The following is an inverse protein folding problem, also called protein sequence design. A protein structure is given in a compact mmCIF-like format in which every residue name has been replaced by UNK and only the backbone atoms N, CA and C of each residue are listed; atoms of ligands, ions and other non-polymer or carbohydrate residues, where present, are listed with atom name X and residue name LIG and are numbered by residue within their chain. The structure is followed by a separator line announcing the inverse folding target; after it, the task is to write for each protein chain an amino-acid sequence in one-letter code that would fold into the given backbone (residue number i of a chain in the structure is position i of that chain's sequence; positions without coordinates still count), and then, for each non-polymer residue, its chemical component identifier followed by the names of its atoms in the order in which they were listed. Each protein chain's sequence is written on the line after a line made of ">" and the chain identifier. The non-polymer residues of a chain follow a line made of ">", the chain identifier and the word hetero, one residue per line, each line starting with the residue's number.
data_IF_912861006481
#
_entry.id   IF_912861006481
#
_cell.length_a   1.000
_cell.length_b   1.000
_cell.length_c   1.000
_cell.angle_alpha   90.00
_cell.angle_beta   90.00
_cell.angle_gamma   90.00
#
_symmetry.space_group_name_H-M   'P 1'
#
loop_
_entity.id
_entity.type
_entity.pdbx_description
1 polymer ?
#
# COMPACT_ATOMS: atom_id res chain seq x y z
N UNK A 1 -8.45 -13.82 13.97
CA UNK A 1 -8.32 -13.92 15.74
C UNK A 1 -6.85 -13.41 15.74
N UNK A 2 -7.05 -12.39 16.49
CA UNK A 2 -5.78 -11.69 17.04
C UNK A 2 -5.69 -11.92 18.56
N UNK A 3 -5.09 -12.78 19.31
CA UNK A 3 -4.91 -12.68 20.09
C UNK A 3 -3.15 -12.92 20.36
N UNK A 4 -3.37 -11.21 21.99
CA UNK A 4 -1.91 -10.63 22.84
C UNK A 4 -1.43 -11.50 23.66
N UNK A 5 -0.34 -11.58 23.85
CA UNK A 5 0.10 -12.58 25.11
C UNK A 5 0.89 -11.67 25.67
N UNK A 6 0.53 -10.95 26.55
CA UNK A 6 2.02 -10.08 27.26
C UNK A 6 2.51 -11.07 28.42
N UNK A 7 3.49 -11.03 28.63
CA UNK A 7 4.19 -12.06 29.42
C UNK A 7 5.75 -11.03 29.83
N UNK A 8 5.65 -11.18 31.40
CA UNK A 8 6.84 -10.10 32.22
C UNK A 8 7.76 -9.80 31.71
N UNK A 9 8.34 -8.78 32.55
CA UNK A 9 9.34 -7.73 31.90
C UNK A 9 10.83 -7.94 32.01
N UNK A 10 11.69 -9.22 31.65
CA UNK A 10 12.66 -9.34 31.24
C UNK A 10 13.32 -9.77 30.32
N UNK A 11 12.87 -9.73 29.14
CA UNK A 11 13.09 -10.09 27.81
C UNK A 11 12.41 -10.33 26.89
N UNK A 12 12.34 -8.78 26.26
CA UNK A 12 11.30 -8.40 25.01
C UNK A 12 11.39 -8.90 23.56
N UNK A 13 11.02 -10.00 23.74
CA UNK A 13 10.88 -10.65 22.26
C UNK A 13 9.82 -10.26 21.50
N UNK A 14 10.26 -9.62 20.45
CA UNK A 14 9.67 -9.08 19.30
C UNK A 14 7.95 -9.54 19.14
N UNK A 15 7.18 -9.07 19.39
CA UNK A 15 5.78 -9.54 19.00
C UNK A 15 5.44 -9.99 17.65
N UNK A 16 5.60 -10.94 17.31
CA UNK A 16 4.87 -11.33 15.97
C UNK A 16 3.63 -11.94 15.23
N UNK A 17 2.91 -10.94 14.84
CA UNK A 17 1.47 -11.12 14.20
C UNK A 17 1.61 -12.13 13.34
N UNK A 18 1.04 -13.50 13.39
CA UNK A 18 0.40 -14.69 12.19
C UNK A 18 -0.68 -14.16 11.93
N UNK A 19 -0.62 -14.20 10.53
CA UNK A 19 -2.20 -14.34 10.32
C UNK A 19 -2.49 -15.73 9.66
N UNK A 20 -3.17 -16.54 10.01
CA UNK A 20 -3.65 -17.53 9.14
C UNK A 20 -4.37 -18.06 8.56
N UNK A 21 -4.35 -18.38 7.36
CA UNK A 21 -5.56 -18.05 6.74
C UNK A 21 -5.96 -19.64 6.52
N UNK A 22 -6.95 -20.14 6.89
CA UNK A 22 -7.69 -21.20 7.28
C UNK A 22 -9.02 -21.66 6.73
N UNK A 23 -8.56 -23.17 5.85
CA UNK A 23 -9.96 -23.65 5.37
C UNK A 23 -11.23 -23.69 6.02
N UNK A 24 -12.35 -22.97 6.12
CA UNK A 24 -13.44 -23.41 6.28
C UNK A 24 -14.01 -24.91 7.68
N UNK A 25 -13.74 -25.71 7.02
CA UNK A 25 -13.56 -26.94 7.17
C UNK A 25 -12.46 -27.13 8.27
N UNK A 26 -11.20 -27.05 8.53
CA UNK A 26 -10.66 -26.63 8.78
C UNK A 26 -10.60 -26.09 10.20
N UNK A 27 -10.96 -24.74 10.01
CA UNK A 27 -11.61 -24.18 11.54
C UNK A 27 -12.91 -24.80 12.23
N UNK A 28 -14.01 -25.60 11.28
CA UNK A 28 -14.97 -25.88 11.86
C UNK A 28 -14.35 -27.23 12.72
N UNK A 29 -13.10 -28.04 12.07
CA UNK A 29 -12.78 -29.06 12.95
C UNK A 29 -12.10 -28.94 14.50
N UNK A 30 -10.94 -27.30 14.26
CA UNK A 30 -10.65 -27.02 15.44
C UNK A 30 -11.69 -26.89 16.31
N UNK A 31 -12.83 -26.09 16.00
CA UNK A 31 -13.94 -25.09 16.65
C UNK A 31 -14.24 -26.42 17.61
N UNK A 32 -14.76 -27.99 17.14
CA UNK A 32 -15.22 -28.97 17.52
C UNK A 32 -14.39 -29.37 18.64
N UNK A 33 -12.92 -29.75 18.38
CA UNK A 33 -12.14 -30.41 19.23
C UNK A 33 -12.13 -29.64 20.15
N UNK A 34 -11.74 -27.76 20.45
CA UNK A 34 -11.63 -27.33 21.27
C UNK A 34 -12.90 -27.05 22.19
N UNK A 35 -14.07 -27.41 21.73
CA UNK A 35 -14.95 -27.60 22.18
C UNK A 35 -15.14 -28.87 23.27
N UNK A 36 -14.84 -30.55 22.47
CA UNK A 36 -14.31 -31.61 23.22
C UNK A 36 -13.31 -31.87 23.98
N UNK A 37 -12.14 -31.14 24.14
CA UNK A 37 -10.79 -30.70 24.95
C UNK A 37 -10.96 -29.63 26.45
N UNK A 38 -12.82 -29.31 25.89
CA UNK A 38 -12.69 -28.22 26.78
C UNK A 38 -11.33 -26.58 26.97
N UNK A 39 -10.67 -26.95 25.81
CA UNK A 39 -9.82 -26.00 25.29
C UNK A 39 -10.36 -24.75 24.55
N UNK A 40 -9.32 -23.48 24.44
CA UNK A 40 -10.14 -22.48 23.46
C UNK A 40 -9.13 -23.09 22.13
N UNK A 41 -10.20 -22.33 20.89
CA UNK A 41 -9.73 -22.41 20.02
C UNK A 41 -8.17 -22.16 19.56
N UNK A 42 -7.14 -20.65 20.19
CA UNK A 42 -6.59 -20.47 20.52
C UNK A 42 -5.31 -21.44 20.97
N UNK A 43 -5.40 -22.32 22.37
CA UNK A 43 -4.93 -23.05 22.56
C UNK A 43 -4.71 -24.61 21.86
N UNK A 44 -5.72 -25.12 21.42
CA UNK A 44 -5.63 -25.74 19.90
C UNK A 44 -4.95 -25.52 18.88
N UNK A 45 -4.84 -24.19 18.40
CA UNK A 45 -4.39 -24.20 17.10
C UNK A 45 -2.68 -23.55 17.64
N UNK A 46 -2.06 -23.37 18.73
CA UNK A 46 -1.14 -23.60 19.20
C UNK A 46 -0.69 -24.63 19.36
N UNK A 47 -1.30 -25.93 20.16
CA UNK A 47 -0.38 -27.30 20.02
C UNK A 47 -0.49 -27.92 18.47
N UNK A 48 -1.62 -27.49 17.47
CA UNK A 48 -0.85 -28.11 16.41
C UNK A 48 0.25 -27.61 15.42
N UNK A 49 0.41 -26.00 15.40
CA UNK A 49 1.54 -25.11 15.53
C UNK A 49 3.09 -26.08 16.02
N UNK A 50 3.17 -26.37 17.19
CA UNK A 50 3.78 -26.94 18.27
C UNK A 50 4.42 -28.02 17.49
N UNK A 51 3.36 -29.02 17.39
CA UNK A 51 3.27 -30.52 16.33
C UNK A 51 3.80 -30.37 15.10
N UNK A 52 3.39 -29.24 14.40
CA UNK A 52 3.80 -28.97 13.31
C UNK A 52 5.22 -29.10 12.91
N UNK A 53 5.68 -27.87 13.93
CA UNK A 53 6.70 -26.76 13.72
C UNK A 53 7.90 -27.76 14.35
N UNK A 54 7.56 -29.35 14.70
CA UNK A 54 8.50 -29.84 15.93
C UNK A 54 9.18 -29.51 16.58
N UNK A 55 10.32 -30.11 17.60
CA UNK A 55 11.67 -29.68 18.19
C UNK A 55 12.27 -29.28 18.34
N UNK A 56 12.26 -27.52 18.78
CA UNK A 56 13.30 -26.62 18.26
C UNK A 56 14.61 -27.15 17.98
N UNK A 57 15.69 -26.56 17.57
CA UNK A 57 16.89 -26.89 17.21
C UNK A 57 17.57 -26.51 18.33
N UNK A 58 18.55 -27.42 19.41
CA UNK A 58 18.89 -27.00 20.86
C UNK A 58 20.13 -26.59 20.26
N UNK A 59 20.51 -25.39 21.27
CA UNK A 59 21.72 -25.30 20.98
C UNK A 59 22.42 -25.83 21.39
N UNK A 60 23.81 -26.17 20.42
CA UNK A 60 24.61 -26.85 20.27
C UNK A 60 25.89 -26.34 21.64
N UNK A 61 26.24 -27.18 22.40
CA UNK A 61 27.60 -26.99 23.87
C UNK A 61 28.68 -25.71 23.51
N UNK A 62 29.22 -25.13 24.28
CA UNK A 62 29.99 -23.86 23.82
C UNK A 62 31.40 -24.74 23.53
N UNK A 63 31.61 -24.41 22.19
CA UNK A 63 32.86 -25.42 21.80
C UNK A 63 34.28 -24.55 22.13
N UNK A 64 35.10 -24.89 22.33
CA UNK A 64 36.24 -24.14 22.58
C UNK A 64 37.00 -23.01 21.47
N UNK A 65 37.15 -21.89 21.81
CA UNK A 65 37.58 -20.76 21.03
C UNK A 65 38.10 -20.93 19.73
N UNK A 66 38.01 -20.82 18.76
CA UNK A 66 38.63 -21.35 17.27
C UNK A 66 39.42 -19.90 17.35
N UNK A 67 40.96 -19.90 16.31
CA UNK A 67 41.34 -19.13 15.87
C UNK A 67 40.88 -18.08 15.11
N UNK A 68 40.74 -16.84 14.71
CA UNK A 68 40.49 -15.77 14.14
C UNK A 68 39.91 -15.90 12.89
N UNK A 69 38.64 -16.06 12.68
CA UNK A 69 38.23 -15.87 11.77
C UNK A 69 38.05 -15.34 10.50
N UNK A 70 38.13 -15.05 9.32
CA UNK A 70 38.07 -14.12 8.98
C UNK A 70 36.91 -12.89 8.78
N UNK A 71 37.06 -11.46 8.56
CA UNK A 71 36.22 -10.62 8.84
C UNK A 71 34.27 -11.32 8.38
N UNK A 72 33.71 -10.79 9.19
CA UNK A 72 32.25 -11.44 8.65
C UNK A 72 31.74 -10.06 7.58
N UNK A 73 31.27 -10.71 6.22
CA UNK A 73 30.83 -9.52 5.02
C UNK A 73 30.00 -8.52 5.50
N UNK A 74 29.87 -7.51 4.97
CA UNK A 74 30.00 -6.42 5.08
C UNK A 74 28.26 -6.56 5.90
N UNK A 75 27.14 -6.05 6.61
CA UNK A 75 25.89 -6.09 7.06
C UNK A 75 25.23 -5.78 5.80
N UNK A 76 24.37 -6.58 5.19
CA UNK A 76 23.29 -5.98 4.50
C UNK A 76 22.64 -4.81 4.67
N UNK A 77 22.43 -3.72 3.90
CA UNK A 77 22.18 -2.58 4.24
C UNK A 77 20.40 -2.42 3.93
N UNK A 78 19.80 -1.97 4.52
CA UNK A 78 17.97 -1.91 3.77
C UNK A 78 18.20 -0.73 3.55
N UNK A 79 16.70 -0.52 2.56
CA UNK A 79 16.23 0.70 2.27
C UNK A 79 14.77 0.76 2.67
N UNK A 80 14.14 1.49 2.87
CA UNK A 80 12.61 1.56 2.80
C UNK A 80 12.83 2.88 1.75
N UNK A 81 11.42 1.98 0.92
CA UNK A 81 11.17 2.51 -0.41
C UNK A 81 10.25 4.34 -0.11
N UNK A 82 10.37 4.87 -0.79
CA UNK A 82 9.89 6.49 -0.81
C UNK A 82 9.11 6.57 -1.86
N UNK A 83 7.88 7.50 -1.30
CA UNK A 83 7.04 8.09 -2.45
C UNK A 83 7.94 8.55 -3.77
N UNK A 84 7.42 8.08 -4.75
CA UNK A 84 8.41 8.29 -5.98
C UNK A 84 9.47 7.44 -6.59
N UNK A 85 10.49 6.48 -5.92
CA UNK A 85 11.21 5.38 -5.88
C UNK A 85 10.59 4.57 -6.85
N UNK A 86 11.93 4.26 -7.73
CA UNK A 86 11.74 3.04 -8.76
C UNK A 86 13.40 2.42 -8.38
N UNK A 87 13.61 1.28 -8.45
CA UNK A 87 14.79 0.27 -8.52
C UNK A 87 15.50 0.85 -9.27
N UNK A 88 15.52 1.57 -9.90
CA UNK A 88 16.66 2.18 -10.63
C UNK A 88 16.94 4.10 -10.17
N UNK A 89 16.31 4.14 -9.39
CA UNK A 89 16.17 5.02 -8.78
C UNK A 89 17.04 5.19 -7.62
N UNK A 90 16.60 4.04 -7.08
CA UNK A 90 17.22 3.33 -5.25
C UNK A 90 18.55 2.59 -5.85
N UNK A 91 18.34 1.97 -6.91
CA UNK A 91 20.19 1.75 -8.06
C UNK A 91 20.86 2.66 -8.00
N UNK A 92 20.90 3.79 -8.40
CA UNK A 92 21.73 4.91 -8.50
C UNK A 92 22.10 5.24 -6.89
N UNK A 93 20.89 5.76 -6.15
CA UNK A 93 21.31 6.48 -4.79
C UNK A 93 22.45 5.70 -4.12
N UNK A 94 21.94 4.67 -4.21
CA UNK A 94 22.70 3.36 -3.52
C UNK A 94 24.31 2.73 -4.27
N UNK A 95 24.14 2.68 -5.21
CA UNK A 95 25.47 2.07 -5.52
C UNK A 95 26.17 3.12 -7.21
N UNK A 96 25.55 3.85 -7.11
CA UNK A 96 25.84 5.53 -8.31
C UNK A 96 25.25 5.12 -9.66
N UNK A 97 24.77 3.65 -9.70
CA UNK A 97 24.29 3.36 -10.90
C UNK A 97 22.75 2.75 -11.33
N UNK A 98 21.90 3.56 -12.15
CA UNK A 98 20.45 2.41 -11.91
C UNK A 98 20.26 1.88 -13.03
N UNK A 99 21.32 1.07 -13.71
CA UNK A 99 21.68 0.27 -14.35
C UNK A 99 21.98 -1.17 -13.73
N UNK A 100 22.48 -0.90 -12.09
CA UNK A 100 22.42 -2.10 -11.06
C UNK A 100 21.12 -2.51 -10.11
N UNK A 101 19.74 -1.67 -10.69
CA UNK A 101 18.99 -2.33 -9.87
C UNK A 101 18.49 -3.55 -10.55
N UNK A 102 18.87 -4.56 -10.78
CA UNK A 102 18.68 -6.03 -10.74
C UNK A 102 19.63 -6.71 -9.77
N UNK A 103 20.33 -5.73 -9.06
CA UNK A 103 20.89 -6.53 -7.65
C UNK A 103 20.04 -6.40 -6.48
N UNK A 104 19.38 -5.36 -6.65
CA UNK A 104 18.47 -5.20 -5.53
C UNK A 104 16.82 -6.02 -6.35
N UNK A 105 17.26 -5.96 -7.46
CA UNK A 105 15.65 -7.11 -7.76
C UNK A 105 15.86 -8.64 -7.22
N UNK A 106 16.78 -8.89 -7.81
CA UNK A 106 17.15 -10.04 -7.65
C UNK A 106 17.49 -10.73 -5.94
N UNK A 107 18.15 -9.96 -5.44
CA UNK A 107 18.00 -9.80 -3.28
C UNK A 107 16.64 -10.20 -3.10
N UNK A 108 15.58 -9.62 -3.32
CA UNK A 108 14.43 -9.40 -3.04
C UNK A 108 13.03 -10.24 -3.51
N UNK A 109 13.50 -11.04 -4.71
CA UNK A 109 12.76 -11.60 -5.24
C UNK A 109 11.70 -11.03 -6.45
N UNK A 110 12.36 -9.55 -6.78
CA UNK A 110 11.56 -8.89 -7.32
C UNK A 110 11.38 -8.71 -9.17
N UNK A 111 10.62 -9.69 -9.39
CA UNK A 111 10.41 -10.58 -10.72
C UNK A 111 9.93 -9.47 -11.92
N UNK A 112 9.53 -8.20 -11.36
CA UNK A 112 9.16 -7.33 -12.07
C UNK A 112 9.59 -6.14 -11.38
N UNK A 113 10.82 -5.22 -12.06
CA UNK A 113 11.09 -4.06 -11.22
C UNK A 113 10.47 -2.64 -11.04
N UNK A 114 9.25 -2.91 -11.74
CA UNK A 114 8.35 -1.59 -11.46
C UNK A 114 7.64 -2.27 -10.22
N UNK A 115 7.26 -3.36 -9.34
CA UNK A 115 6.60 -3.69 -8.61
C UNK A 115 7.39 -3.20 -7.58
N UNK A 116 7.77 -1.97 -6.47
CA UNK A 116 7.91 -1.60 -5.49
C UNK A 116 7.06 -1.01 -4.95
N UNK A 117 6.77 -0.92 -3.71
CA UNK A 117 6.01 -0.08 -3.00
C UNK A 117 6.42 0.94 -1.93
N UNK A 118 5.97 2.05 -1.42
CA UNK A 118 6.15 2.96 0.04
C UNK A 118 5.98 2.01 0.77
N UNK A 119 7.37 1.93 1.92
CA UNK A 119 7.52 1.59 2.92
C UNK A 119 7.54 0.01 3.43
N UNK A 120 8.12 -0.30 1.24
CA UNK A 120 8.58 -1.71 1.26
C UNK A 120 10.18 -1.69 2.06
N UNK A 121 10.91 -2.72 2.78
CA UNK A 121 11.71 -2.48 3.02
C UNK A 121 12.92 -3.42 1.82
N UNK A 122 13.95 -2.69 1.12
CA UNK A 122 14.54 -3.92 0.45
C UNK A 122 15.55 -4.07 0.63
N UNK A 123 16.36 -5.37 0.82
CA UNK A 123 17.72 -5.71 1.09
C UNK A 123 18.73 -4.95 0.34
N UNK A 124 19.64 -4.48 0.09
CA UNK A 124 20.63 -3.85 -0.36
C UNK A 124 21.94 -4.53 -0.41
N UNK A 125 21.95 -5.43 -1.26
CA UNK A 125 23.39 -5.93 -1.52
C UNK A 125 24.62 -5.11 -1.76
N UNK A 126 25.48 -5.72 -1.22
CA UNK A 126 27.10 -4.99 -1.44
C UNK A 126 27.49 -5.65 -2.98
N UNK A 127 27.84 -4.12 -3.37
CA UNK A 127 28.49 -4.60 -4.76
C UNK A 127 29.87 -5.73 -4.49
N UNK A 128 29.93 -6.76 -5.67
CA UNK A 128 30.90 -7.73 -5.59
C UNK A 128 32.22 -6.64 -5.78
N UNK A 129 32.79 -6.89 -5.14
CA UNK A 129 34.21 -6.26 -5.33
C UNK A 129 34.71 -6.26 -6.56
N UNK A 130 34.72 -5.07 -7.27
CA UNK A 130 35.91 -4.79 -8.27
C UNK A 130 37.41 -4.44 -8.03
N UNK A 131 37.84 -5.53 -8.06
CA UNK A 131 39.32 -5.25 -7.67
C UNK A 131 40.09 -3.66 -7.38
N UNK A 132 40.30 -2.97 -6.67
CA UNK A 132 40.62 -1.62 -6.29
C UNK A 132 41.94 -1.45 -6.91
N UNK A 133 41.81 -0.71 -7.85
CA UNK A 133 43.23 0.45 -8.38
C UNK A 133 42.85 1.45 -7.70
N UNK A 134 43.55 2.38 -7.13
CA UNK A 134 44.02 3.40 -6.51
C UNK A 134 44.00 4.78 -7.38
N UNK A 135 43.04 5.67 -7.89
CA UNK A 135 43.08 6.59 -8.34
C UNK A 135 43.25 8.19 -7.86
N UNK A 136 44.72 8.00 -7.61
CA UNK A 136 45.32 9.37 -7.41
C UNK A 136 44.70 9.97 -8.04
N UNK A 137 43.76 11.36 -8.03
CA UNK A 137 43.70 12.53 -8.31
C UNK A 137 42.60 14.04 -7.96
N UNK A 138 43.75 14.79 -7.39
CA UNK A 138 43.08 15.65 -6.64
C UNK A 138 42.73 16.64 -7.44
N UNK A 139 41.15 17.45 -8.02
CA UNK A 139 40.83 18.29 -8.53
C UNK A 139 40.54 19.51 -7.61
N UNK A 140 40.88 20.44 -8.10
CA UNK A 140 39.88 21.61 -6.83
C UNK A 140 38.42 21.59 -7.45
N UNK A 141 37.78 21.67 -6.19
CA UNK A 141 36.68 21.90 -6.14
C UNK A 141 35.98 23.48 -6.50
N UNK A 142 35.17 23.65 -7.68
CA UNK A 142 34.78 25.16 -8.07
C UNK A 142 34.17 25.63 -6.90
N UNK A 143 34.22 26.92 -6.56
CA UNK A 143 33.74 28.19 -6.11
C UNK A 143 32.55 27.77 -6.34
N UNK A 144 30.97 27.55 -5.16
CA UNK A 144 30.18 28.05 -4.89
C UNK A 144 29.67 28.98 -6.01
N UNK A 145 28.92 29.12 -6.59
CA UNK A 145 27.81 30.09 -7.48
C UNK A 145 26.48 29.99 -6.96
N UNK A 146 26.60 30.97 -6.21
CA UNK A 146 25.06 31.56 -5.59
C UNK A 146 23.96 31.16 -6.53
N UNK A 147 23.19 30.09 -6.67
CA UNK A 147 22.30 30.22 -7.47
C UNK A 147 20.90 30.66 -6.79
N UNK A 148 20.41 31.75 -7.12
CA UNK A 148 18.97 32.00 -6.35
C UNK A 148 17.73 30.86 -6.71
N UNK A 149 17.84 30.57 -5.46
CA UNK A 149 16.20 29.38 -5.53
C UNK A 149 15.53 29.79 -6.64
N UNK A 150 15.43 28.86 -7.26
CA UNK A 150 14.29 28.81 -8.11
C UNK A 150 12.89 28.13 -7.10
N UNK A 151 12.07 28.65 -7.26
CA UNK A 151 10.65 28.12 -6.41
C UNK A 151 10.96 26.44 -6.53
N UNK A 152 11.07 25.83 -5.46
CA UNK A 152 10.68 24.01 -5.12
C UNK A 152 9.29 24.26 -5.47
N UNK A 153 8.64 24.05 -6.10
CA UNK A 153 7.42 23.99 -6.17
C UNK A 153 6.89 22.05 -5.09
N UNK A 154 6.92 22.37 -3.91
CA UNK A 154 6.96 21.38 -2.74
C UNK A 154 5.99 20.74 -3.19
N UNK A 155 6.56 19.22 -3.42
CA UNK A 155 5.75 18.32 -3.91
C UNK A 155 4.23 18.30 -2.83
N UNK A 156 3.00 17.89 -2.92
CA UNK A 156 1.89 17.81 -2.29
C UNK A 156 1.89 16.56 -1.29
N UNK A 157 2.18 16.65 0.18
CA UNK A 157 2.08 16.12 1.06
C UNK A 157 0.73 15.09 0.84
N UNK A 158 1.41 13.70 0.94
CA UNK A 158 0.23 12.69 0.92
C UNK A 158 -0.58 12.37 2.68
N UNK A 159 -1.76 12.48 2.29
CA UNK A 159 -2.58 11.77 4.05
C UNK A 159 -1.94 10.35 4.11
N UNK A 160 -1.96 10.19 5.31
CA UNK A 160 -1.63 9.07 6.13
C UNK A 160 -2.72 7.94 4.90
N UNK A 161 -1.58 6.89 4.00
CA UNK A 161 -2.19 5.70 3.32
C UNK A 161 -1.36 4.55 3.67
N UNK A 162 -2.09 3.83 3.48
CA UNK A 162 -1.42 2.15 4.13
C UNK A 162 -1.82 1.52 2.37
N UNK A 163 -0.76 0.97 2.09
CA UNK A 163 -0.54 0.36 0.63
C UNK A 163 -1.22 -0.89 1.40
N UNK A 164 -1.92 -1.74 0.49
CA UNK A 164 -2.98 -3.15 0.83
C UNK A 164 -2.54 -3.78 -0.50
N UNK A 165 -2.49 -3.59 -1.10
CA UNK A 165 -2.89 -3.66 -3.05
C UNK A 165 -3.91 -4.57 -3.51
N UNK A 166 -4.34 -4.73 -4.65
CA UNK A 166 -5.13 -5.65 -5.58
C UNK A 166 -4.56 -6.26 -6.84
N UNK A 167 -4.54 -7.32 -7.16
CA UNK A 167 -4.49 -8.11 -8.25
C UNK A 167 -5.70 -7.55 -9.65
N UNK A 168 -6.46 -6.95 -9.26
CA UNK A 168 -7.61 -6.51 -10.23
C UNK A 168 -7.30 -5.44 -10.85
N UNK A 169 -6.43 -5.01 -11.27
CA UNK A 169 -5.73 -3.94 -12.18
C UNK A 169 -5.38 -4.03 -13.85
N UNK A 170 -5.35 -3.28 -14.44
CA UNK A 170 -4.65 -3.16 -15.74
C UNK A 170 -3.92 -1.84 -15.69
N UNK A 171 -2.85 -1.87 -17.27
CA UNK A 171 -2.14 -0.24 -17.72
C UNK A 171 -3.46 0.40 -18.00
N UNK A 172 -3.13 1.64 -17.33
CA UNK A 172 -3.99 2.42 -18.18
C UNK A 172 -3.72 2.60 -19.53
N UNK A 173 -4.82 2.82 -21.09
CA UNK A 173 -4.27 3.33 -22.10
C UNK A 173 -3.46 4.59 -22.13
N UNK A 174 -2.59 4.67 -23.18
CA UNK A 174 -1.97 6.18 -23.66
C UNK A 174 -2.93 7.02 -24.12
N UNK A 175 -2.22 8.36 -23.75
CA UNK A 175 -1.55 9.15 -23.11
C UNK A 175 -2.28 8.68 -21.49
N UNK A 176 -1.55 8.02 -20.50
CA UNK A 176 -1.71 8.02 -19.10
C UNK A 176 -2.25 9.16 -18.35
N UNK A 177 -3.00 10.06 -18.71
CA UNK A 177 -3.73 11.01 -18.32
C UNK A 177 -4.79 10.81 -16.92
N UNK A 178 -4.68 11.29 -16.10
CA UNK A 178 -5.29 11.26 -14.70
C UNK A 178 -6.03 13.14 -14.61
N UNK A 179 -7.26 12.86 -14.61
CA UNK A 179 -8.15 14.12 -14.49
C UNK A 179 -9.76 14.26 -13.75
N UNK A 180 -9.70 12.93 -13.29
CA UNK A 180 -11.19 12.63 -12.53
C UNK A 180 -11.04 12.26 -11.44
N UNK A 181 -11.73 11.99 -10.61
CA UNK A 181 -12.02 11.63 -9.49
C UNK A 181 -13.36 10.99 -9.25
N UNK A 182 -13.37 9.54 -8.42
CA UNK A 182 -14.59 9.34 -8.71
C UNK A 182 -14.89 8.58 -7.23
N UNK A 183 -16.55 9.06 -6.63
CA UNK A 183 -16.34 9.06 -5.46
C UNK A 183 -17.57 8.00 -5.32
N UNK A 184 -17.34 6.60 -4.83
CA UNK A 184 -17.82 5.47 -4.52
C UNK A 184 -18.41 4.80 -2.96
N UNK A 185 -19.19 4.08 -2.68
CA UNK A 185 -19.99 3.41 -1.71
C UNK A 185 -20.25 2.18 -1.91
N UNK A 186 -18.84 1.50 -0.47
CA UNK A 186 -18.67 -0.09 -0.85
C UNK A 186 -19.90 -0.78 -0.91
N UNK A 187 -20.73 -0.82 -0.68
CA UNK A 187 -21.90 -2.02 0.08
C UNK A 187 -21.75 -2.42 0.50
N UNK A 188 -20.58 -2.33 1.68
CA UNK A 188 -20.17 -3.29 3.11
C UNK A 188 -20.01 -2.31 4.40
N UNK A 189 -20.44 -2.77 5.16
CA UNK A 189 -19.99 -2.20 6.32
C UNK A 189 -18.61 -2.12 7.13
N UNK A 190 -17.21 -2.93 6.58
CA UNK A 190 -16.35 -2.68 7.00
C UNK A 190 -15.27 -2.92 5.98
N UNK A 191 -13.86 -1.83 6.36
CA UNK A 191 -12.75 -1.89 5.43
C UNK A 191 -12.12 -3.27 5.07
N UNK A 192 -11.74 -4.08 6.44
CA UNK A 192 -10.91 -5.23 5.98
C UNK A 192 -11.81 -6.10 4.81
N UNK A 193 -13.33 -5.97 4.76
CA UNK A 193 -14.31 -6.60 3.87
C UNK A 193 -13.88 -5.89 2.41
N UNK A 194 -14.12 -5.07 2.51
CA UNK A 194 -13.89 -4.44 1.16
C UNK A 194 -11.80 -5.47 0.65
N UNK A 195 -11.21 -4.69 1.93
CA UNK A 195 -9.56 -4.97 1.11
C UNK A 195 -9.31 -6.63 0.89
N UNK A 196 -10.03 -7.90 2.14
CA UNK A 196 -10.26 -9.12 1.56
C UNK A 196 -11.16 -9.19 -0.12
N UNK A 197 -11.77 -8.33 -0.41
CA UNK A 197 -12.67 -8.80 -1.54
C UNK A 197 -12.18 -8.12 -2.95
N UNK A 198 -11.69 -6.97 -2.55
CA UNK A 198 -10.98 -6.53 -3.93
C UNK A 198 -9.10 -7.14 -4.31
N UNK A 199 -8.80 -7.73 -2.64
CA UNK A 199 -7.52 -9.03 -2.62
C UNK A 199 -7.59 -10.26 -3.30
N UNK A 200 -9.32 -10.51 -3.86
CA UNK A 200 -9.72 -11.98 -4.81
C UNK A 200 -10.07 -11.47 -6.19
N UNK A 201 -8.93 -11.94 -6.54
CA UNK A 201 -8.53 -12.13 -8.53
C UNK A 201 -10.02 -12.69 -9.25
N UNK A 202 -10.89 -13.30 -8.21
CA UNK A 202 -12.16 -13.77 -8.82
C UNK A 202 -13.14 -12.55 -8.89
N UNK A 203 -12.87 -11.87 -8.11
CA UNK A 203 -14.24 -10.63 -8.23
C UNK A 203 -13.79 -9.27 -9.15
N UNK A 204 -12.72 -9.52 -9.97
CA UNK A 204 -12.64 -8.72 -11.25
C UNK A 204 -13.13 -7.30 -11.02
N UNK A 205 -13.27 -6.70 -10.07
CA UNK A 205 -12.87 -5.56 -9.52
C UNK A 205 -12.04 -4.97 -8.63
N UNK A 206 -12.14 -3.55 -8.51
CA UNK A 206 -11.15 -2.96 -7.81
C UNK A 206 -11.56 -1.67 -7.43
N UNK A 207 -10.66 -0.85 -6.65
CA UNK A 207 -10.73 0.86 -6.68
C UNK A 207 -9.12 1.22 -6.45
N UNK A 208 -8.60 2.58 -7.02
CA UNK A 208 -7.93 3.10 -6.40
C UNK A 208 -7.27 3.08 -4.85
N UNK A 209 -8.51 3.95 -3.89
CA UNK A 209 -8.56 4.14 -3.01
C UNK A 209 -9.99 3.31 -1.76
N UNK A 210 -9.58 3.24 -0.94
CA UNK A 210 -11.10 2.66 0.26
C UNK A 210 -10.40 3.55 1.29
N UNK A 211 -11.82 4.08 2.16
CA UNK A 211 -11.89 5.32 3.36
C UNK A 211 -12.76 4.33 4.59
N UNK A 212 -12.18 3.81 5.41
CA UNK A 212 -12.89 3.44 6.08
C UNK A 212 -13.88 4.53 7.07
N UNK A 213 -14.66 4.14 7.78
CA UNK A 213 -15.55 4.97 8.38
C UNK A 213 -15.06 5.52 10.06
N UNK A 214 -14.10 5.22 9.99
CA UNK A 214 -12.58 5.97 11.18
C UNK A 214 -11.55 6.67 10.81
N UNK A 215 -11.49 7.15 8.98
CA UNK A 215 -10.82 8.11 8.50
C UNK A 215 -9.83 7.23 8.01
N UNK A 216 -9.36 5.67 8.16
CA UNK A 216 -8.93 5.06 7.62
C UNK A 216 -7.96 5.26 6.21
N UNK A 217 -7.55 5.14 5.50
CA UNK A 217 -7.38 5.45 4.10
C UNK A 217 -6.54 4.47 3.77
N UNK A 218 -6.73 3.72 2.47
CA UNK A 218 -5.76 1.92 2.28
C UNK A 218 -5.65 2.84 0.25
N UNK A 219 -4.61 2.00 -0.19
CA UNK A 219 -4.72 1.84 -1.31
C UNK A 219 -4.43 0.98 -2.12
N UNK A 220 -4.79 0.42 -3.11
CA UNK A 220 -5.56 -1.15 -3.51
C UNK A 220 -4.77 -1.13 -4.77
N UNK A 221 -4.60 0.02 -5.65
CA UNK A 221 -4.15 -0.02 -7.22
C UNK A 221 -3.81 1.36 -7.14
N UNK A 222 -2.27 1.30 -7.41
CA UNK A 222 -1.17 2.61 -7.93
C UNK A 222 -2.36 3.66 -8.98
N UNK A 223 -1.91 4.81 -8.91
CA UNK A 223 -2.36 6.12 -10.22
C UNK A 223 -2.49 5.72 -11.13
N UNK A 224 -1.30 5.78 -11.55
CA UNK A 224 -0.79 5.30 -12.83
C UNK A 224 -1.36 4.08 -13.46
N UNK A 225 -1.85 3.06 -12.96
CA UNK A 225 -2.13 2.01 -13.36
C UNK A 225 -3.85 1.97 -13.64
N UNK A 226 -4.87 1.70 -14.27
CA UNK A 226 -5.88 1.62 -14.19
C UNK A 226 -6.90 0.24 -13.04
N UNK A 227 -7.36 0.45 -11.95
CA UNK A 227 -8.47 0.13 -11.43
C UNK A 227 -9.79 -0.28 -11.85
N UNK A 228 -10.54 -0.88 -11.64
CA UNK A 228 -11.78 -1.10 -12.40
C UNK A 228 -12.67 -1.20 -11.16
N UNK A 229 -13.98 0.25 -11.15
CA UNK A 229 -14.15 0.67 -10.32
C UNK A 229 -15.82 1.24 -11.07
N UNK A 230 -15.39 2.28 -12.10
CA UNK A 230 -16.64 2.75 -12.87
C UNK A 230 -17.39 1.91 -13.79
N UNK A 231 -16.87 1.18 -14.50
CA UNK A 231 -17.34 -0.27 -15.66
C UNK A 231 -17.52 0.91 -15.98
N UNK A 232 -19.24 1.04 -17.17
CA UNK A 232 -19.49 1.13 -18.36
C UNK A 232 -19.80 2.57 -17.68
N UNK A 233 -19.42 4.00 -18.81
CA UNK A 233 -19.22 5.13 -17.42
C UNK A 233 -18.95 6.15 -18.56
N UNK A 234 -19.11 7.25 -18.61
CA UNK A 234 -18.75 8.42 -19.09
C UNK A 234 -18.81 10.21 -18.25
N UNK A 235 -17.98 10.36 -18.94
CA UNK A 235 -18.16 12.00 -18.16
C UNK A 235 -17.46 12.86 -18.82
N UNK A 236 -18.18 14.13 -18.70
CA UNK A 236 -18.27 15.45 -20.00
C UNK A 236 -17.60 14.87 -21.20
N UNK A 237 -18.47 13.65 -22.31
CA UNK A 237 -18.66 13.75 -23.20
C UNK A 237 -17.58 11.93 -23.45
N UNK A 238 -16.76 11.99 -22.66
CA UNK A 238 -15.60 11.03 -22.74
C UNK A 238 -16.04 9.91 -21.91
N UNK A 239 -15.78 8.65 -22.60
CA UNK A 239 -16.40 7.29 -22.10
C UNK A 239 -15.37 6.23 -21.28
N UNK A 240 -15.52 5.72 -20.69
CA UNK A 240 -14.06 4.88 -20.19
C UNK A 240 -13.37 5.38 -19.15
N UNK A 241 -14.58 5.62 -17.87
CA UNK A 241 -14.00 7.01 -16.70
C UNK A 241 -12.59 5.98 -15.89
N UNK A 242 -12.82 4.29 -16.05
CA UNK A 242 -11.44 3.73 -15.48
C UNK A 242 -10.20 4.03 -16.72
N UNK A 243 -10.52 4.51 -17.24
CA UNK A 243 -9.05 4.94 -18.20
C UNK A 243 -8.29 6.14 -17.79
N UNK A 244 -9.09 6.97 -16.96
CA UNK A 244 -8.97 8.47 -16.52
C UNK A 244 -9.06 9.10 -15.47
N UNK A 245 -10.08 8.02 -14.66
CA UNK A 245 -10.25 8.32 -13.17
C UNK A 245 -9.97 7.99 -11.98
N UNK A 246 -9.48 8.23 -11.36
CA UNK A 246 -9.20 7.79 -9.86
C UNK A 246 -10.42 6.95 -9.35
N UNK A 247 -10.74 5.91 -8.56
CA UNK A 247 -11.40 5.59 -7.80
C UNK A 247 -11.25 5.69 -6.20
N UNK A 248 -12.42 6.25 -5.80
CA UNK A 248 -12.22 6.34 -4.28
C UNK A 248 -13.25 5.51 -3.64
N UNK A 249 -13.66 4.41 -2.83
CA UNK A 249 -14.33 3.71 -2.11
C UNK A 249 -14.80 4.31 -0.69
N UNK A 250 -15.96 4.73 -0.43
CA UNK A 250 -16.43 5.26 0.80
C UNK A 250 -16.88 3.96 1.34
N UNK A 251 -16.44 3.02 2.76
CA UNK A 251 -17.28 2.34 3.58
C UNK A 251 -18.86 2.87 3.80
N UNK A 252 -19.49 2.33 3.21
CA UNK A 252 -21.18 2.96 3.60
C UNK A 252 -22.23 1.32 2.85
N UNK A 253 -22.64 1.07 3.46
CA UNK A 253 -23.96 0.52 2.90
C UNK A 253 -24.99 0.90 1.45
N UNK A 254 -24.55 1.88 1.45
CA UNK A 254 -25.24 3.14 0.36
C UNK A 254 -26.50 2.29 0.59
N UNK A 255 -27.33 1.88 1.45
CA UNK A 255 -28.89 2.20 1.87
C UNK A 255 -29.39 3.73 1.63
N UNK A 256 -28.97 4.75 2.34
CA UNK A 256 -29.31 6.20 2.45
C UNK A 256 -29.48 6.42 3.54
N UNK A 257 -29.39 5.29 4.89
CA UNK A 257 -29.77 5.53 6.21
C UNK A 257 -28.23 5.18 6.75
N UNK A 258 -26.93 4.48 6.13
CA UNK A 258 -26.22 4.49 6.98
C UNK A 258 -24.68 5.61 6.62
N UNK A 259 -24.55 6.68 7.66
CA UNK A 259 -24.03 7.89 7.77
C UNK A 259 -22.42 7.75 7.36
N UNK A 260 -22.10 8.40 7.02
CA UNK A 260 -20.56 8.95 6.52
C UNK A 260 -19.96 9.58 7.21
N UNK A 261 -19.68 9.24 8.85
CA UNK A 261 -19.01 9.62 9.94
C UNK A 261 -17.73 11.02 9.54
N UNK A 262 -17.88 12.21 9.98
CA UNK A 262 -17.17 13.19 9.91
C UNK A 262 -15.55 12.77 9.60
N UNK A 263 -15.25 11.94 10.18
CA UNK A 263 -13.99 11.25 10.56
C UNK A 263 -13.43 10.58 8.99
N UNK A 264 -14.43 10.21 8.09
CA UNK A 264 -14.28 9.22 6.88
C UNK A 264 -14.55 10.72 6.06
N UNK A 265 -15.67 11.50 5.88
CA UNK A 265 -15.32 12.88 5.18
C UNK A 265 -14.26 13.72 4.72
N UNK A 266 -13.72 14.29 6.38
CA UNK A 266 -12.39 14.99 6.17
C UNK A 266 -10.99 14.09 5.89
N UNK A 267 -11.14 12.56 6.03
CA UNK A 267 -10.03 11.67 5.24
C UNK A 267 -10.19 11.66 3.63
N UNK A 268 -11.24 11.85 3.13
CA UNK A 268 -11.58 12.07 2.12
C UNK A 268 -11.48 13.32 1.35
N UNK A 269 -11.63 14.41 1.93
CA UNK A 269 -11.43 16.06 1.84
C UNK A 269 -9.37 16.25 1.82
N UNK A 270 -8.83 15.29 2.62
CA UNK A 270 -7.39 15.05 2.29
C UNK A 270 -7.33 14.72 1.23
N UNK A 271 -7.69 13.08 1.09
CA UNK A 271 -7.06 12.90 0.13
C UNK A 271 -7.88 13.19 -1.46
N UNK A 272 -8.95 14.07 -1.84
CA UNK A 272 -9.14 15.05 -2.78
C UNK A 272 -8.20 15.76 -3.38
N UNK A 273 -8.09 16.34 -1.95
CA UNK A 273 -7.15 17.58 -2.26
C UNK A 273 -5.52 17.46 -2.44
N UNK A 274 -5.20 16.24 -1.74
CA UNK A 274 -3.91 16.08 -2.48
C UNK A 274 -3.41 15.24 -3.79
N UNK A 275 -5.18 14.55 -4.61
CA UNK A 275 -4.87 14.37 -5.79
C UNK A 275 -5.27 15.27 -6.56
N UNK A 276 -6.08 16.10 -6.39
CA UNK A 276 -5.93 17.13 -7.17
C UNK A 276 -4.90 17.88 -7.42
N UNK A 277 -3.96 18.04 -6.22
CA UNK A 277 -2.50 18.85 -6.18
C UNK A 277 -1.78 18.01 -7.48
N UNK A 278 -1.52 16.84 -6.63
CA UNK A 278 -0.66 15.65 -7.40
C UNK A 278 -0.79 15.51 -9.30
N UNK A 279 -2.44 15.27 -9.72
CA UNK A 279 -2.53 15.30 -10.67
C UNK A 279 -3.27 16.23 -11.68
N UNK A 280 -3.43 17.42 -11.41
CA UNK A 280 -3.63 19.19 -11.83
C UNK A 280 -5.99 18.39 -11.60
N UNK A 281 -5.79 17.93 -10.65
CA UNK A 281 -7.65 18.00 -11.27
C UNK A 281 -8.32 19.10 -10.92
N UNK A 282 -9.08 19.40 -11.46
CA UNK A 282 -9.63 20.29 -10.58
C UNK A 282 -10.97 19.79 -9.77
N UNK A 283 -11.83 20.51 -8.79
CA UNK A 283 -12.41 20.28 -8.17
C UNK A 283 -14.00 19.73 -8.59
N UNK A 284 -14.57 20.32 -9.87
CA UNK A 284 -15.73 20.09 -10.45
C UNK A 284 -15.47 18.60 -11.12
N UNK A 285 -14.28 17.84 -11.37
CA UNK A 285 -14.13 16.58 -11.85
C UNK A 285 -13.94 15.43 -10.52
N UNK A 286 -14.38 15.79 -9.70
CA UNK A 286 -14.70 14.80 -8.40
C UNK A 286 -16.07 14.23 -8.54
N UNK A 287 -16.53 13.75 -9.16
CA UNK A 287 -18.18 13.07 -9.01
C UNK A 287 -18.66 11.46 -8.50
N UNK A 288 -19.99 11.57 -7.99
CA UNK A 288 -20.35 10.14 -7.81
C UNK A 288 -20.34 9.60 -8.45
N UNK A 289 -20.19 7.98 -8.31
CA UNK A 289 -20.49 6.76 -9.25
C UNK A 289 -21.83 7.11 -10.07
N UNK A 290 -23.17 7.39 -9.30
CA UNK A 290 -24.24 7.78 -10.09
C UNK A 290 -24.22 9.12 -11.24
N UNK A 291 -23.13 9.49 -11.41
CA UNK A 291 -23.26 11.03 -12.18
C UNK A 291 -22.71 10.53 -13.70
N UNK A 292 -21.65 9.35 -13.52
CA UNK A 292 -21.34 8.36 -14.82
C UNK A 292 -21.34 7.44 -15.67
N UNK A 293 -22.32 6.96 -14.31
CA UNK A 293 -22.79 5.49 -15.18
C UNK A 293 -23.57 5.67 -16.18
N UNK A 294 -23.22 4.88 -17.03
CA UNK A 294 -23.87 4.08 -18.31
C UNK A 294 -25.08 3.13 -18.85
N UNK A 295 -26.07 3.34 -18.74
CA UNK A 295 -26.71 4.33 -18.76
C UNK A 295 -27.26 4.70 -17.45
N UNK A 296 -27.60 6.07 -17.68
CA UNK A 296 -28.00 7.01 -16.39
C UNK A 296 -29.23 5.96 -15.34
N UNK A 297 -29.18 6.28 -14.12
CA UNK A 297 -29.49 5.06 -13.05
C UNK A 297 -29.30 4.11 -13.06
N UNK A 298 -28.15 3.43 -13.76
CA UNK A 298 -27.42 1.92 -13.41
C UNK A 298 -26.82 1.95 -12.06
N UNK A 299 -26.37 3.06 -11.55
CA UNK A 299 -26.02 2.99 -10.35
C UNK A 299 -26.30 4.25 -9.36
N UNK A 300 -26.66 4.23 -7.97
CA UNK A 300 -26.92 5.12 -6.84
C UNK A 300 -26.16 5.63 -5.97
N UNK A 301 -24.42 5.20 -5.99
CA UNK A 301 -23.30 5.27 -5.11
C UNK A 301 -22.66 6.47 -5.81
N UNK A 302 -22.37 7.44 -4.66
CA UNK A 302 -22.54 7.40 -3.13
C UNK A 302 -23.77 7.81 -2.45
N UNK A 303 -24.71 6.91 -2.32
CA UNK A 303 -26.11 7.48 -1.85
C UNK A 303 -25.92 8.33 -0.73
N UNK A 304 -26.42 9.58 -0.61
CA UNK A 304 -26.31 10.22 0.95
C UNK A 304 -25.48 11.09 1.15
N UNK A 305 -24.45 10.68 0.42
CA UNK A 305 -22.71 11.26 0.70
C UNK A 305 -23.35 13.42 -0.46
N UNK A 306 -22.48 14.01 0.60
CA UNK A 306 -22.68 15.12 0.02
C UNK A 306 -21.37 15.64 -0.65
N UNK A 307 -21.41 15.54 -1.89
CA UNK A 307 -20.53 15.99 -3.22
C UNK A 307 -20.36 16.98 -3.45
N UNK A 308 -21.13 17.95 -2.93
CA UNK A 308 -21.28 19.61 -3.15
C UNK A 308 -20.42 20.11 -1.50
N UNK A 309 -20.86 19.71 -0.77
CA UNK A 309 -19.51 19.67 0.58
C UNK A 309 -18.09 19.76 0.06
N UNK A 310 -17.59 18.30 -0.05
CA UNK A 310 -16.96 17.78 -0.92
C UNK A 310 -15.94 18.66 -1.29
N UNK A 311 -16.41 19.03 -2.73
CA UNK A 311 -15.80 19.83 -3.66
C UNK A 311 -15.56 21.52 -3.29
N UNK A 312 -16.73 22.12 -2.71
CA UNK A 312 -16.23 23.22 -1.71
C UNK A 312 -15.09 22.88 -0.60
N UNK A 313 -14.76 21.98 0.08
CA UNK A 313 -13.65 21.85 0.91
C UNK A 313 -12.31 21.92 0.36
N UNK A 314 -12.70 21.02 -0.57
CA UNK A 314 -11.65 20.60 -1.60
C UNK A 314 -11.08 21.84 -2.06
N UNK A 315 -11.66 22.55 -2.72
CA UNK A 315 -11.61 24.44 -3.41
C UNK A 315 -10.72 24.77 -2.17
N UNK A 316 -11.15 25.32 -1.52
CA UNK A 316 -11.23 25.66 0.48
C UNK A 316 -9.64 25.38 0.28
N UNK A 317 -9.48 24.16 0.59
CA UNK A 317 -7.78 23.52 0.90
C UNK A 317 -7.20 23.64 -0.47
N UNK A 318 -7.45 23.80 -1.88
CA UNK A 318 -6.47 23.79 -2.73
C UNK A 318 -5.89 25.51 -2.64
N UNK A 319 -7.15 26.37 -2.20
CA UNK A 319 -6.47 28.04 -2.40
C UNK A 319 -5.89 28.58 -0.81
N UNK A 320 -5.75 27.49 0.27
CA UNK A 320 -4.84 27.83 1.16
C UNK A 320 -3.23 27.55 1.08
#
# INVERSE_FOLDING_TARGET
>A
LTQRWEKDEEARMPIYNVTLDIDDAVYQQALTRAGAEGRTLGQVLVTLLTQWAGPLPVSPPPVAAPTPAPSPPPAARTYTVQPGDTLGAIARTMYGSAVKYPLIADANHITDPRRIWVGQVLIIPPLPDATATPVTGTTPLPTPVVSTPTPVTEEPTPPPITWVGSPNFNSRPYPKTIWAIVIHATASGSLEGVISWFNNPAAQLSSHYTIGKDGRVVQHVRDEDRAWHAGKSEWKGVAGVNDYGLGIEMVNWNDGNDPYPEAQHQANVLLCTYLCRKHNIKPEDIMGHVDIAVPAGRKSDPRGYDLGRLRLEVTAALNA
#
